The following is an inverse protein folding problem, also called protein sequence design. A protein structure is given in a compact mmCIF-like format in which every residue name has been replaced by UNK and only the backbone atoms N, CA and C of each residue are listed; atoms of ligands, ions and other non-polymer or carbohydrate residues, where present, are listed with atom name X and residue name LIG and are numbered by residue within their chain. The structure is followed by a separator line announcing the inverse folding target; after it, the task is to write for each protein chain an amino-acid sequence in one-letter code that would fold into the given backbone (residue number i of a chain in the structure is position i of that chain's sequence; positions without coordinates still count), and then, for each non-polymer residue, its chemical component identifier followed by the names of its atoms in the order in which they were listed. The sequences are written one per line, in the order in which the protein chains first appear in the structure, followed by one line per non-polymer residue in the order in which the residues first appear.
data_IF_083274365603
#
_entry.id   IF_083274365603
#
_cell.length_a   1.000
_cell.length_b   1.000
_cell.length_c   1.000
_cell.angle_alpha   90.00
_cell.angle_beta   90.00
_cell.angle_gamma   90.00
#
_symmetry.space_group_name_H-M   'P 1'
#
loop_
_entity.id
_entity.type
_entity.pdbx_description
1 polymer ?
#
# COMPACT_ATOMS: atom_id res chain seq x y z
N UNK A 1 -2.77 -21.79 -18.54
CA UNK A 1 -2.49 -20.90 -18.03
C UNK A 1 -3.48 -19.58 -17.57
N UNK A 2 -4.05 -19.46 -16.47
CA UNK A 2 -4.90 -18.47 -15.57
C UNK A 2 -4.73 -16.98 -15.32
N UNK A 3 -5.99 -16.59 -14.95
CA UNK A 3 -5.88 -15.18 -14.95
C UNK A 3 -5.73 -14.73 -13.45
N UNK A 4 -5.50 -14.24 -12.84
CA UNK A 4 -5.42 -13.23 -11.63
C UNK A 4 -6.63 -12.28 -11.47
N UNK A 5 -8.03 -13.21 -10.72
CA UNK A 5 -9.16 -12.47 -10.39
C UNK A 5 -9.41 -11.70 -9.10
N UNK A 6 -9.30 -10.06 -9.45
CA UNK A 6 -8.68 -9.29 -7.99
C UNK A 6 -10.43 -8.74 -7.53
N UNK A 7 -10.39 -8.96 -6.25
CA UNK A 7 -11.54 -8.04 -5.34
C UNK A 7 -11.12 -6.59 -5.02
N UNK A 8 -11.25 -5.41 -5.04
CA UNK A 8 -11.10 -4.06 -4.14
C UNK A 8 -11.89 -3.85 -3.27
N UNK A 9 -11.39 -3.45 -2.15
CA UNK A 9 -12.18 -2.99 -0.90
C UNK A 9 -11.32 -1.46 -0.77
N UNK A 10 -12.46 -0.75 -0.87
CA UNK A 10 -12.44 0.38 -1.04
C UNK A 10 -11.29 1.28 -2.53
N UNK A 11 -12.38 1.02 -3.12
CA UNK A 11 -12.35 2.23 -4.33
C UNK A 11 -11.52 3.79 -4.42
N UNK A 12 -10.66 4.01 -3.49
CA UNK A 12 -9.59 4.89 -3.73
C UNK A 12 -8.94 5.31 -4.61
N UNK A 13 -8.39 6.46 -4.68
CA UNK A 13 -6.78 6.92 -5.17
C UNK A 13 -5.98 5.82 -5.68
N UNK A 14 -6.10 4.82 -4.53
CA UNK A 14 -5.07 3.50 -4.70
C UNK A 14 -5.29 2.66 -5.77
N UNK A 15 -6.78 2.42 -5.73
CA UNK A 15 -7.72 1.59 -6.70
C UNK A 15 -7.14 2.03 -8.16
N UNK A 16 -7.71 3.58 -7.55
CA UNK A 16 -7.65 3.81 -9.40
C UNK A 16 -6.40 3.99 -10.07
N UNK A 17 -5.38 4.05 -9.26
CA UNK A 17 -4.12 4.21 -10.18
C UNK A 17 -3.88 2.57 -10.08
N UNK A 18 -4.21 1.48 -9.34
CA UNK A 18 -4.26 0.24 -9.80
C UNK A 18 -4.72 -0.30 -11.14
N UNK A 19 -6.30 -0.11 -10.92
CA UNK A 19 -6.97 -0.17 -12.36
C UNK A 19 -6.47 0.02 -13.62
N UNK A 20 -6.22 2.00 -13.66
CA UNK A 20 -5.61 2.44 -15.02
C UNK A 20 -4.36 2.17 -15.32
N UNK A 21 -3.58 1.68 -14.36
CA UNK A 21 -2.05 0.63 -14.16
C UNK A 21 -2.27 -0.46 -15.00
N UNK A 22 -3.11 -1.39 -14.63
CA UNK A 22 -3.40 -2.95 -15.24
C UNK A 22 -3.91 -2.65 -16.95
N UNK A 23 -4.73 -1.62 -17.09
CA UNK A 23 -5.30 -1.10 -18.32
C UNK A 23 -3.73 -0.51 -18.92
N UNK A 24 -3.07 0.44 -18.47
CA UNK A 24 -2.25 1.42 -19.34
C UNK A 24 -1.06 0.27 -19.66
N UNK A 25 -0.55 -0.86 -19.29
CA UNK A 25 0.52 -1.76 -19.52
C UNK A 25 -0.39 -3.49 -19.92
N UNK A 26 -1.56 -3.54 -20.33
CA UNK A 26 -2.29 -4.37 -21.04
C UNK A 26 -1.50 -5.25 -21.69
N UNK A 27 -0.92 -4.18 -23.03
CA UNK A 27 -0.01 -4.72 -24.30
C UNK A 27 1.58 -4.65 -23.87
N UNK A 28 2.14 -4.08 -22.83
CA UNK A 28 3.63 -4.24 -22.56
C UNK A 28 4.53 -5.40 -23.22
N UNK A 29 5.60 -5.62 -23.78
CA UNK A 29 6.21 -6.29 -24.27
C UNK A 29 6.76 -7.12 -22.42
N UNK A 30 6.62 -8.07 -22.72
CA UNK A 30 7.36 -9.28 -21.60
C UNK A 30 8.80 -9.04 -21.40
N UNK A 31 9.24 -8.74 -22.11
CA UNK A 31 11.09 -8.21 -22.22
C UNK A 31 10.77 -6.63 -21.76
N UNK A 32 10.11 -5.72 -21.87
CA UNK A 32 10.38 -4.45 -21.59
C UNK A 32 10.78 -4.59 -19.66
N UNK A 33 11.90 -3.44 -19.79
CA UNK A 33 11.50 -2.88 -18.34
C UNK A 33 10.21 -1.79 -18.37
N UNK A 34 9.40 -1.96 -17.11
CA UNK A 34 8.44 -1.07 -16.83
C UNK A 34 8.56 -0.31 -15.76
N UNK A 35 8.62 0.77 -15.53
CA UNK A 35 9.12 1.30 -14.21
C UNK A 35 7.65 1.52 -13.02
N UNK A 36 8.48 0.81 -11.67
CA UNK A 36 7.45 0.41 -11.02
C UNK A 36 7.13 -0.99 -10.69
N UNK A 37 7.38 -1.32 -11.51
CA UNK A 37 7.42 -3.17 -12.06
C UNK A 37 8.40 -3.82 -11.64
N UNK A 38 8.75 -4.71 -10.64
CA UNK A 38 9.81 -5.74 -11.09
C UNK A 38 9.90 -6.24 -12.31
N UNK A 39 8.84 -7.07 -12.74
CA UNK A 39 8.28 -7.72 -13.80
C UNK A 39 7.56 -7.65 -14.73
N UNK A 40 6.84 -7.04 -16.28
CA UNK A 40 6.11 -6.80 -16.69
C UNK A 40 5.47 -8.26 -16.90
N UNK A 41 6.09 -9.71 -16.92
CA UNK A 41 5.22 -11.20 -17.11
C UNK A 41 6.02 -11.58 -15.24
N UNK A 42 5.47 -11.56 -13.74
CA UNK A 42 5.73 -12.12 -13.13
C UNK A 42 5.29 -13.26 -12.52
N UNK A 43 6.52 -14.80 -12.84
CA UNK A 43 6.47 -15.98 -12.95
C UNK A 43 4.84 -16.36 -14.18
N UNK A 44 4.44 -16.47 -14.08
CA UNK A 44 3.83 -17.04 -15.06
C UNK A 44 2.21 -15.69 -15.54
N UNK A 45 2.14 -14.71 -14.83
CA UNK A 45 1.43 -13.72 -14.94
C UNK A 45 2.19 -12.54 -15.61
N UNK A 46 1.09 -12.03 -16.86
CA UNK A 46 1.91 -10.59 -17.07
C UNK A 46 0.53 -9.62 -16.22
N UNK A 47 0.86 -8.23 -16.61
CA UNK A 47 0.26 -7.51 -15.95
C UNK A 47 -1.26 -7.73 -16.38
N UNK A 48 -1.88 -7.82 -17.72
CA UNK A 48 -3.13 -8.05 -18.21
C UNK A 48 -3.73 -9.54 -17.90
N UNK A 49 -3.12 -10.23 -17.09
CA UNK A 49 -3.80 -10.86 -16.63
C UNK A 49 -4.80 -10.45 -15.13
N UNK A 50 -4.35 -9.62 -14.57
CA UNK A 50 -4.84 -9.39 -13.53
C UNK A 50 -6.41 -8.70 -13.85
N UNK A 51 -7.55 -9.75 -13.49
CA UNK A 51 -8.90 -8.94 -13.87
C UNK A 51 -9.35 -8.40 -12.47
N UNK A 52 -9.94 -7.64 -12.72
CA UNK A 52 -10.73 -6.91 -11.26
C UNK A 52 -12.18 -7.65 -11.75
N UNK A 53 -13.06 -8.36 -10.77
CA UNK A 53 -13.88 -9.11 -10.64
C UNK A 53 -14.74 -8.78 -9.72
N UNK A 54 -14.64 -8.08 -8.45
CA UNK A 54 -15.22 -7.61 -7.78
C UNK A 54 -14.85 -6.10 -6.92
N UNK A 55 -15.57 -5.21 -6.25
CA UNK A 55 -15.05 -3.97 -5.88
C UNK A 55 -16.32 -3.76 -4.47
N UNK A 56 -15.68 -3.04 -3.67
CA UNK A 56 -16.44 -2.68 -2.43
C UNK A 56 -16.21 -1.46 -2.26
N UNK A 57 -17.28 -0.35 -1.60
CA UNK A 57 -17.06 0.82 -1.45
C UNK A 57 -18.44 1.32 -0.17
N UNK A 58 -18.04 2.83 0.49
CA UNK A 58 -19.66 2.61 0.75
C UNK A 58 -19.90 4.21 0.57
N UNK A 59 -18.97 4.91 0.11
CA UNK A 59 -19.51 5.68 -0.92
C UNK A 59 -20.71 6.22 -1.27
N UNK A 60 -21.87 6.88 -1.42
CA UNK A 60 -22.79 7.02 -2.01
C UNK A 60 -22.69 7.33 -3.74
N UNK A 61 -21.94 7.76 -3.73
CA UNK A 61 -21.45 7.99 -4.96
C UNK A 61 -20.35 7.28 -5.89
N UNK A 62 -20.26 6.23 -5.61
CA UNK A 62 -19.70 4.92 -5.99
C UNK A 62 -20.21 3.51 -5.85
N UNK A 63 -20.78 3.44 -4.57
CA UNK A 63 -22.05 2.58 -4.34
C UNK A 63 -23.08 2.20 -5.82
N UNK A 64 -23.16 0.49 -6.64
CA UNK A 64 -23.66 0.81 -7.47
C UNK A 64 -23.37 1.02 -8.84
N UNK A 65 -22.13 1.84 -9.14
CA UNK A 65 -21.61 2.07 -10.10
C UNK A 65 -21.08 1.05 -11.10
N UNK A 66 -20.48 1.21 -12.14
CA UNK A 66 -19.10 0.41 -12.53
C UNK A 66 -17.65 0.50 -12.14
N UNK A 67 -17.21 0.04 -11.99
CA UNK A 67 -15.65 -0.17 -11.32
C UNK A 67 -14.88 1.20 -11.82
N UNK A 68 -14.81 1.19 -13.64
CA UNK A 68 -14.05 2.39 -14.36
C UNK A 68 -15.24 3.41 -14.30
N UNK A 69 -16.14 4.06 -13.51
CA UNK A 69 -16.54 4.91 -13.28
C UNK A 69 -16.17 5.05 -11.89
N UNK A 70 -16.39 4.43 -10.74
CA UNK A 70 -15.88 5.06 -9.69
C UNK A 70 -14.28 5.28 -9.47
N UNK A 71 -13.89 4.65 -10.08
CA UNK A 71 -12.25 4.65 -9.95
C UNK A 71 -11.99 6.57 -10.13
N UNK A 72 -12.62 7.32 -10.94
CA UNK A 72 -12.70 8.73 -10.89
C UNK A 72 -13.81 9.71 -10.32
N UNK A 73 -14.67 8.91 -9.35
CA UNK A 73 -15.81 9.53 -8.81
C UNK A 73 -15.69 10.03 -7.30
N UNK A 74 -16.33 10.56 -6.69
CA UNK A 74 -16.34 11.55 -5.36
C UNK A 74 -14.82 12.02 -5.70
N UNK A 75 -14.38 12.10 -4.20
CA UNK A 75 -13.13 13.10 -3.88
C UNK A 75 -11.78 11.72 -4.53
N UNK A 76 -12.32 10.96 -5.35
CA UNK A 76 -10.95 10.45 -5.99
C UNK A 76 -10.35 11.65 -7.27
N UNK A 77 -9.07 12.01 -6.97
CA UNK A 77 -8.03 13.21 -7.61
C UNK A 77 -6.92 12.56 -8.08
N UNK A 78 -6.76 11.52 -8.43
CA UNK A 78 -5.08 11.39 -9.29
C UNK A 78 -5.06 11.27 -10.16
N UNK A 79 -3.91 11.61 -10.65
CA UNK A 79 -3.71 11.50 -12.11
C UNK A 79 -4.28 10.63 -13.24
N UNK A 80 -5.21 11.05 -14.07
CA UNK A 80 -5.24 10.04 -15.13
C UNK A 80 -4.37 9.83 -15.68
N UNK A 81 -3.65 8.26 -16.13
CA UNK A 81 -3.05 7.36 -16.87
C UNK A 81 -3.48 7.12 -17.67
N UNK A 82 -4.50 6.84 -18.15
CA UNK A 82 -5.76 5.98 -19.74
C UNK A 82 -6.83 5.97 -19.50
N UNK A 83 -7.73 6.19 -20.16
CA UNK A 83 -9.37 5.63 -20.08
C UNK A 83 -9.59 4.27 -20.02
N UNK A 84 -10.21 3.92 -19.13
CA UNK A 84 -9.94 2.55 -18.42
C UNK A 84 -11.58 2.30 -19.31
N UNK A 85 -11.93 1.33 -20.04
CA UNK A 85 -13.28 1.15 -20.66
C UNK A 85 -14.39 0.30 -19.42
N UNK A 86 -15.66 0.54 -19.73
CA UNK A 86 -16.69 -0.76 -18.57
C UNK A 86 -16.03 -1.64 -18.18
N UNK A 87 -15.67 -1.84 -17.20
CA UNK A 87 -15.54 -2.89 -16.71
C UNK A 87 -16.50 -4.52 -16.51
N UNK A 88 -18.08 -4.18 -16.59
CA UNK A 88 -19.02 -5.13 -16.22
C UNK A 88 -18.97 -5.38 -14.47
N UNK A 89 -17.97 -4.35 -13.66
CA UNK A 89 -18.13 -4.82 -12.19
C UNK A 89 -18.38 -3.59 -11.76
N UNK A 90 -20.12 -3.98 -10.84
CA UNK A 90 -20.47 -3.03 -9.90
C UNK A 90 -20.26 -2.92 -8.74
N UNK A 91 -20.00 -1.58 -8.06
CA UNK A 91 -19.20 -1.76 -6.95
C UNK A 91 -20.25 -2.18 -6.10
N UNK A 92 -20.14 -3.19 -5.01
CA UNK A 92 -20.97 -3.49 -3.76
C UNK A 92 -20.88 -2.96 -2.96
N UNK A 93 -22.45 -2.67 -2.00
CA UNK A 93 -21.80 -1.81 -0.53
C UNK A 93 -21.18 -2.64 0.31
N UNK A 94 -19.81 -2.54 0.94
CA UNK A 94 -19.30 -3.09 1.79
C UNK A 94 -19.85 -2.72 3.36
N UNK A 95 -19.30 -3.67 4.32
CA UNK A 95 -19.66 -2.97 6.12
C UNK A 95 -18.67 -2.40 5.80
N UNK A 96 -19.09 -1.00 6.47
CA UNK A 96 -18.43 -0.01 6.92
C UNK A 96 -17.49 0.45 7.92
N UNK A 97 -18.18 -0.49 9.28
CA UNK A 97 -17.57 -0.52 10.74
C UNK A 97 -16.67 0.96 10.91
N UNK A 98 -15.53 0.82 11.49
CA UNK A 98 -14.41 2.31 11.66
C UNK A 98 -13.79 2.47 10.21
N UNK A 99 -14.34 2.18 8.83
CA UNK A 99 -14.33 2.43 7.54
C UNK A 99 -14.07 4.18 7.69
N UNK A 100 -14.66 4.99 7.65
CA UNK A 100 -15.02 6.67 8.08
C UNK A 100 -14.55 7.17 9.43
N UNK A 101 -13.35 8.19 9.29
CA UNK A 101 -12.98 8.66 10.13
C UNK A 101 -13.93 10.02 10.49
N UNK A 102 -13.80 10.95 11.04
CA UNK A 102 -14.32 12.03 11.19
C UNK A 102 -14.32 12.91 9.70
N UNK A 103 -13.56 13.70 9.28
CA UNK A 103 -13.52 14.31 8.24
C UNK A 103 -13.72 13.31 7.12
N UNK A 104 -13.38 12.48 7.11
CA UNK A 104 -14.86 11.46 6.01
C UNK A 104 -15.77 11.22 5.83
N UNK A 105 -16.18 11.58 7.02
CA UNK A 105 -18.19 11.90 7.38
C UNK A 105 -18.64 13.06 6.99
N UNK A 106 -17.53 14.16 7.42
CA UNK A 106 -17.80 15.92 6.73
C UNK A 106 -18.14 15.94 5.04
N UNK A 107 -17.18 14.90 4.60
CA UNK A 107 -17.06 15.08 3.23
C UNK A 107 -17.87 13.70 2.32
N UNK A 108 -18.15 12.65 2.38
CA UNK A 108 -18.44 11.65 2.17
C UNK A 108 -19.97 11.23 2.37
N UNK A 109 -20.65 11.19 1.54
CA UNK A 109 -22.13 10.85 2.16
C UNK A 109 -21.67 9.15 1.64
N UNK A 110 -22.54 8.31 3.28
CA UNK A 110 -22.50 7.03 2.85
C UNK A 110 -23.72 6.34 2.34
N UNK A 111 -23.35 5.01 1.46
CA UNK A 111 -24.32 4.93 0.54
C UNK A 111 -25.24 4.01 1.43
N UNK A 112 -26.98 4.54 1.13
CA UNK A 112 -28.41 3.82 1.86
C UNK A 112 -27.89 2.24 1.98
N UNK A 113 -27.86 1.89 0.72
CA UNK A 113 -27.66 0.52 -0.17
C UNK A 113 -26.94 -0.66 1.58
N UNK A 114 -28.09 -1.75 1.45
CA UNK A 114 -27.70 -2.51 2.74
C UNK A 114 -26.30 -3.34 2.22
N UNK A 115 -25.66 -3.45 3.38
CA UNK A 115 -23.93 -4.22 3.31
C UNK A 115 -24.07 -5.91 2.68
N UNK A 116 -23.62 -5.83 1.82
CA UNK A 116 -23.57 -7.31 1.55
C UNK A 116 -23.34 -8.48 2.35
N UNK A 117 -23.24 -9.77 2.22
CA UNK A 117 -22.67 -10.75 2.34
C UNK A 117 -20.92 -10.98 1.63
N UNK A 118 -20.27 -10.51 2.44
CA UNK A 118 -18.78 -9.91 1.31
C UNK A 118 -18.16 -11.58 0.99
N UNK A 119 -18.28 -12.43 2.31
CA UNK A 119 -17.79 -13.77 1.62
C UNK A 119 -18.36 -14.37 0.61
N UNK A 120 -20.00 -14.01 0.66
CA UNK A 120 -20.74 -14.66 -0.61
C UNK A 120 -20.15 -13.96 -1.87
N UNK A 121 -20.43 -12.81 -1.80
CA UNK A 121 -19.89 -12.21 -2.84
C UNK A 121 -18.41 -12.29 -3.36
N UNK A 122 -17.20 -12.62 -2.63
CA UNK A 122 -15.99 -12.90 -3.14
C UNK A 122 -16.25 -14.39 -3.58
N UNK A 123 -17.28 -15.02 -2.92
CA UNK A 123 -17.24 -16.62 -3.73
C UNK A 123 -18.09 -16.80 -4.94
N UNK A 124 -18.69 -16.12 -5.41
CA UNK A 124 -19.74 -15.50 -6.73
C UNK A 124 -18.93 -15.45 -7.58
N UNK A 125 -18.22 -14.16 -7.11
CA UNK A 125 -17.26 -13.41 -8.41
C UNK A 125 -15.81 -14.19 -8.69
N UNK A 126 -15.61 -15.32 -7.97
CA UNK A 126 -14.67 -16.63 -8.19
C UNK A 126 -13.44 -15.82 -7.59
N UNK A 127 -12.86 -14.69 -6.79
CA UNK A 127 -11.82 -14.11 -6.20
C UNK A 127 -10.97 -15.45 -5.48
N UNK A 128 -9.82 -14.56 -6.47
CA UNK A 128 -8.60 -15.41 -6.23
C UNK A 128 -7.91 -14.06 -5.32
N UNK A 129 -7.85 -12.90 -5.23
CA UNK A 129 -6.85 -12.04 -4.04
C UNK A 129 -7.79 -10.96 -4.20
N UNK A 130 -7.70 -10.42 -2.64
CA UNK A 130 -8.19 -9.49 -2.40
C UNK A 130 -7.80 -8.37 -1.76
N UNK A 131 -7.40 -7.17 -2.33
CA UNK A 131 -7.13 -6.16 -2.50
C UNK A 131 -7.53 -5.01 -0.97
N UNK A 132 -6.76 -4.97 0.20
CA UNK A 132 -7.39 -3.84 0.89
C UNK A 132 -6.71 -2.84 0.62
N UNK A 133 -7.05 -1.28 0.54
CA UNK A 133 -7.86 0.19 0.46
C UNK A 133 -8.33 0.92 1.51
N UNK A 134 -8.38 0.42 2.63
CA UNK A 134 -9.06 0.99 3.27
C UNK A 134 -8.45 1.74 3.63
N UNK A 135 -8.88 3.48 4.46
CA UNK A 135 -8.68 4.32 5.35
C UNK A 135 -7.60 4.05 6.42
N UNK A 136 -6.79 4.55 6.22
CA UNK A 136 -5.51 4.77 7.94
C UNK A 136 -6.38 4.53 8.99
N UNK A 137 -6.45 3.45 9.90
CA UNK A 137 -6.96 3.67 11.18
C UNK A 137 -8.52 2.61 11.17
N UNK A 138 -8.54 2.06 9.56
CA UNK A 138 -9.79 0.92 9.86
C UNK A 138 -9.81 -0.43 10.01
N UNK A 139 -9.08 -0.56 11.78
CA UNK A 139 -8.99 -1.92 11.72
C UNK A 139 -10.09 -2.70 12.65
N UNK A 140 -11.27 -2.47 12.48
CA UNK A 140 -12.38 -3.37 12.49
C UNK A 140 -12.50 -3.35 11.00
N UNK A 141 -12.65 -2.69 10.45
CA UNK A 141 -13.14 -3.02 8.91
C UNK A 141 -11.84 -4.01 8.46
N UNK A 142 -10.82 -3.68 8.54
CA UNK A 142 -9.52 -4.32 7.69
C UNK A 142 -9.52 -5.90 8.20
N UNK A 143 -9.78 -6.17 9.28
CA UNK A 143 -9.94 -7.24 10.14
C UNK A 143 -10.88 -8.05 9.46
N UNK A 144 -12.46 -7.80 9.56
CA UNK A 144 -13.35 -8.25 9.02
C UNK A 144 -13.32 -8.78 6.99
N UNK A 145 -12.42 -7.71 6.58
CA UNK A 145 -12.24 -8.13 4.78
C UNK A 145 -11.25 -9.25 4.88
N UNK A 146 -10.45 -9.46 5.91
CA UNK A 146 -9.11 -10.53 5.93
C UNK A 146 -9.76 -11.73 6.45
N UNK A 147 -11.18 -11.48 7.40
CA UNK A 147 -11.43 -12.70 7.41
C UNK A 147 -12.71 -13.27 6.79
N UNK A 148 -13.38 -11.96 5.79
CA UNK A 148 -14.12 -12.38 4.39
C UNK A 148 -13.40 -13.13 3.83
N UNK A 149 -12.11 -12.72 3.16
CA UNK A 149 -11.36 -13.60 2.58
C UNK A 149 -10.60 -14.99 2.67
N UNK A 150 -10.57 -15.45 4.31
CA UNK A 150 -10.15 -16.43 4.46
C UNK A 150 -11.72 -17.49 4.36
N UNK A 151 -12.72 -17.18 5.10
CA UNK A 151 -14.21 -17.88 4.60
C UNK A 151 -14.81 -17.83 3.40
N UNK A 152 -13.95 -17.13 2.22
CA UNK A 152 -14.32 -17.24 0.98
C UNK A 152 -13.04 -17.87 0.16
N UNK A 153 -11.97 -17.98 0.80
CA UNK A 153 -10.89 -18.87 0.31
C UNK A 153 -9.74 -18.15 -0.69
N UNK A 154 -9.62 -17.01 -0.38
CA UNK A 154 -9.20 -16.04 -0.74
C UNK A 154 -7.96 -15.73 -0.50
N UNK A 155 -6.84 -15.22 -1.36
CA UNK A 155 -5.74 -14.79 -0.63
C UNK A 155 -5.77 -13.31 -0.54
N UNK A 156 -5.09 -12.34 0.60
CA UNK A 156 -4.69 -10.89 0.87
C UNK A 156 -3.82 -10.23 0.49
N UNK A 157 -4.17 -9.22 -0.04
CA UNK A 157 -3.46 -8.20 0.12
C UNK A 157 -3.08 -7.24 0.77
N UNK A 158 -3.13 -6.67 2.23
CA UNK A 158 -3.34 -5.82 2.82
C UNK A 158 -2.02 -4.34 2.93
N UNK A 159 -2.74 -3.57 2.13
CA UNK A 159 -2.16 -2.15 1.54
C UNK A 159 -1.82 -1.25 2.85
N UNK A 160 -2.64 -1.40 4.38
CA UNK A 160 -3.02 -0.71 4.93
C UNK A 160 -1.55 -0.56 6.50
N UNK A 161 -1.31 0.33 7.47
CA UNK A 161 -0.89 0.26 8.44
C UNK A 161 -1.70 -0.87 9.41
N UNK A 162 -2.64 -1.97 9.21
CA UNK A 162 -3.14 -2.70 10.17
C UNK A 162 -2.40 -3.90 9.89
N UNK A 163 -2.16 -4.23 11.45
CA UNK A 163 -1.22 -5.44 11.49
C UNK A 163 -1.69 -6.71 11.36
N UNK A 164 -1.91 -7.36 10.20
CA UNK A 164 -2.78 -8.77 9.82
C UNK A 164 -1.66 -9.72 9.36
N UNK A 165 -0.61 -9.49 8.46
CA UNK A 165 0.29 -10.52 7.87
C UNK A 165 1.30 -10.27 9.42
N UNK A 166 1.63 -9.17 9.82
CA UNK A 166 2.79 -9.21 10.84
C UNK A 166 2.00 -9.46 12.30
N UNK A 167 0.98 -9.91 12.18
CA UNK A 167 0.10 -9.93 13.76
C UNK A 167 0.02 -11.92 13.86
N UNK A 168 0.70 -12.61 15.25
CA UNK A 168 1.16 -14.02 15.10
C UNK A 168 -0.11 -14.36 14.75
N UNK A 169 -1.33 -13.88 15.93
CA UNK A 169 -2.87 -14.43 15.63
C UNK A 169 -3.31 -14.60 14.41
N UNK A 170 -3.29 -13.64 13.10
CA UNK A 170 -3.55 -13.33 11.99
C UNK A 170 -2.98 -14.32 10.72
N UNK A 171 -1.82 -13.88 11.01
CA UNK A 171 -0.68 -14.74 10.69
C UNK A 171 -0.98 -16.66 10.47
N UNK A 172 -1.43 -16.91 11.80
CA UNK A 172 -1.86 -18.44 11.83
C UNK A 172 -3.33 -18.72 11.10
N UNK A 173 -4.11 -18.10 11.05
CA UNK A 173 -5.05 -18.28 10.62
C UNK A 173 -5.37 -18.50 9.33
N UNK A 174 -4.16 -17.31 8.54
CA UNK A 174 -3.98 -17.21 7.16
C UNK A 174 -3.55 -18.55 6.78
N UNK A 175 -2.31 -18.98 7.86
CA UNK A 175 -1.66 -20.81 7.37
C UNK A 175 -2.53 -21.77 7.95
N UNK A 176 -3.16 -21.65 8.40
CA UNK A 176 -4.00 -23.00 9.24
C UNK A 176 -5.43 -23.04 8.16
N UNK A 177 -5.55 -21.67 7.41
CA UNK A 177 -6.52 -21.86 6.09
C UNK A 177 -5.78 -22.29 4.93
N UNK A 178 -4.60 -22.20 4.72
CA UNK A 178 -4.06 -22.43 3.41
C UNK A 178 -3.98 -21.57 2.53
N UNK A 179 -4.10 -20.42 3.00
CA UNK A 179 -4.16 -19.09 1.76
C UNK A 179 -3.17 -18.26 2.03
N UNK A 180 -2.71 -17.52 1.19
CA UNK A 180 -1.83 -16.61 1.37
C UNK A 180 -1.96 -14.98 1.47
N UNK A 181 -1.35 -14.61 2.37
CA UNK A 181 -1.42 -13.48 2.81
C UNK A 181 -0.12 -12.14 2.41
N UNK A 182 -0.13 -10.95 1.55
CA UNK A 182 1.07 -10.06 1.58
C UNK A 182 0.81 -8.89 2.39
N UNK A 183 1.37 -8.70 3.39
CA UNK A 183 1.22 -7.38 4.04
C UNK A 183 2.51 -7.00 5.07
N UNK A 184 2.74 -5.90 5.68
CA UNK A 184 1.54 -5.14 6.24
C UNK A 184 1.87 -3.35 5.46
N UNK A 185 1.57 -2.82 5.08
CA UNK A 185 1.16 -1.62 5.23
C UNK A 185 2.30 -1.18 3.29
N UNK A 186 1.58 -1.04 2.35
CA UNK A 186 2.25 -1.21 0.95
C UNK A 186 3.52 -0.10 0.96
N UNK A 187 4.57 -0.23 0.49
CA UNK A 187 6.14 0.38 0.14
C UNK A 187 5.67 1.26 -1.32
N UNK A 188 6.09 2.75 -1.34
CA UNK A 188 5.68 3.35 -2.65
C UNK A 188 7.11 3.33 -2.81
N UNK A 189 7.77 3.25 -4.57
CA UNK A 189 8.71 3.20 -5.41
C UNK A 189 9.66 4.07 -4.75
N UNK A 190 9.22 5.45 -4.73
CA UNK A 190 10.23 6.36 -4.48
C UNK A 190 9.64 7.78 -3.00
N UNK A 191 9.48 6.77 -1.58
CA UNK A 191 9.01 7.98 -0.73
C UNK A 191 9.78 8.79 0.13
N UNK A 192 8.93 9.41 0.38
CA UNK A 192 9.81 10.97 1.77
C UNK A 192 10.34 9.49 2.39
N UNK A 193 10.26 8.48 3.11
CA UNK A 193 10.87 7.82 4.32
C UNK A 193 12.20 7.30 3.49
N UNK A 194 12.28 6.70 2.29
CA UNK A 194 13.33 6.14 1.40
C UNK A 194 14.58 6.87 1.38
N UNK A 195 13.65 8.28 1.28
CA UNK A 195 14.77 9.13 0.60
C UNK A 195 15.50 9.72 2.09
N UNK A 196 14.82 9.65 3.30
CA UNK A 196 15.49 10.47 4.23
C UNK A 196 16.44 9.67 4.90
N UNK A 197 15.62 8.15 4.87
CA UNK A 197 16.65 7.11 5.46
C UNK A 197 18.06 6.65 4.65
N UNK A 198 18.03 6.95 3.42
CA UNK A 198 18.88 7.01 2.45
C UNK A 198 20.46 8.40 2.91
N UNK A 199 19.65 9.33 3.21
CA UNK A 199 20.25 10.56 3.25
C UNK A 199 21.29 10.42 4.63
N UNK A 200 20.32 10.27 5.38
CA UNK A 200 20.72 9.38 7.44
C UNK A 200 22.08 8.66 7.20
N UNK A 201 21.55 7.43 6.28
CA UNK A 201 22.84 6.39 6.06
C UNK A 201 24.15 6.88 5.81
N UNK A 202 23.64 7.68 4.63
CA UNK A 202 24.88 8.51 3.75
C UNK A 202 25.50 9.51 4.82
N UNK A 203 25.08 10.32 5.43
CA UNK A 203 25.58 11.21 6.78
C UNK A 203 26.42 10.21 7.78
N UNK A 204 25.86 9.16 8.37
CA UNK A 204 26.65 8.17 8.99
C UNK A 204 27.89 7.54 8.49
N UNK A 205 27.58 7.01 7.22
CA UNK A 205 28.89 6.09 6.48
C UNK A 205 29.84 6.83 5.99
N UNK A 206 29.60 8.23 6.24
CA UNK A 206 30.58 9.51 5.68
C UNK A 206 31.15 10.01 6.63
N UNK A 207 30.57 9.56 8.14
CA UNK A 207 31.19 10.22 9.74
C UNK A 207 30.83 11.48 10.07
N UNK A 208 29.35 11.70 9.49
CA UNK A 208 29.11 12.93 9.66
C UNK A 208 27.76 12.74 10.48
N UNK A 209 28.04 13.29 11.85
CA UNK A 209 27.43 12.77 12.98
C UNK A 209 25.61 13.77 12.82
N UNK A 210 24.65 13.18 12.56
CA UNK A 210 23.34 13.96 12.59
C UNK A 210 22.91 14.25 13.80
N UNK A 211 22.90 15.59 13.68
CA UNK A 211 22.17 16.11 15.20
C UNK A 211 20.39 16.53 15.62
N UNK A 212 20.11 17.04 14.01
CA UNK A 212 18.75 17.36 13.84
C UNK A 212 17.88 17.02 11.84
N UNK A 213 16.84 16.24 12.90
CA UNK A 213 15.85 16.27 11.50
C UNK A 213 14.53 16.57 11.18
N UNK A 214 14.18 16.86 10.19
CA UNK A 214 12.47 16.52 9.71
C UNK A 214 12.58 16.01 8.77
N UNK A 215 11.06 15.61 8.59
CA UNK A 215 10.37 15.46 7.39
C UNK A 215 8.93 15.80 7.75
N UNK A 216 8.49 16.30 6.88
CA UNK A 216 7.56 17.53 6.40
C UNK A 216 6.45 16.83 5.73
N UNK A 217 5.58 15.88 5.74
CA UNK A 217 4.72 15.99 4.32
C UNK A 217 3.23 16.34 4.15
N UNK A 218 3.02 17.01 3.12
CA UNK A 218 1.67 16.89 2.71
C UNK A 218 1.11 17.09 1.33
N UNK A 219 -0.59 16.89 1.27
CA UNK A 219 -1.18 16.28 0.02
C UNK A 219 -2.46 16.83 0.16
N UNK A 220 -2.91 16.52 -1.48
CA UNK A 220 -4.22 17.36 -1.08
C UNK A 220 -5.51 15.96 -0.87
N UNK A 221 -5.01 14.96 -1.04
CA UNK A 221 -6.27 13.81 -1.09
C UNK A 221 -6.43 13.03 0.36
N UNK A 222 -7.73 12.36 0.39
CA UNK A 222 -8.21 12.04 1.41
C UNK A 222 -7.37 11.46 2.29
N UNK A 223 -6.48 11.12 1.91
CA UNK A 223 -5.50 9.78 2.83
C UNK A 223 -4.92 10.88 3.80
N UNK A 224 -4.31 12.18 3.00
CA UNK A 224 -4.19 12.95 3.85
C UNK A 224 -4.95 13.91 4.69
N UNK A 225 -5.99 14.08 4.28
CA UNK A 225 -6.89 14.66 5.30
C UNK A 225 -7.69 13.75 6.31
N UNK A 226 -7.50 12.42 5.93
CA UNK A 226 -7.70 11.70 7.56
C UNK A 226 -6.67 11.46 8.41
N UNK A 227 -5.33 11.84 7.47
CA UNK A 227 -4.38 11.55 8.38
C UNK A 227 -3.84 13.32 9.32
N UNK A 228 -4.97 14.03 9.06
CA UNK A 228 -4.98 15.01 10.28
C UNK A 228 -5.50 14.58 11.44
N UNK A 229 -6.71 13.74 11.28
CA UNK A 229 -6.87 13.03 12.79
C UNK A 229 -6.05 12.57 13.87
N UNK A 230 -5.44 13.17 14.55
CA UNK A 230 -4.26 12.18 15.35
C UNK A 230 -4.37 11.47 16.10
N UNK A 231 -5.61 10.93 16.09
CA UNK A 231 -5.89 9.82 17.24
C UNK A 231 -5.88 8.72 16.28
N UNK A 232 -6.07 8.19 14.93
CA UNK A 232 -5.82 7.48 13.89
C UNK A 232 -4.14 7.37 13.56
N UNK A 233 -3.49 8.10 13.72
CA UNK A 233 -1.92 8.30 13.44
C UNK A 233 -0.89 7.63 14.12
N UNK A 234 -1.30 7.23 15.35
CA UNK A 234 -0.26 6.70 16.77
C UNK A 234 0.79 6.04 15.97
N UNK A 235 0.23 5.16 15.60
CA UNK A 235 0.97 3.85 15.07
C UNK A 235 2.28 4.44 14.04
N UNK A 236 1.34 4.78 13.21
CA UNK A 236 1.72 5.71 11.76
C UNK A 236 3.12 6.14 11.92
N UNK A 237 3.04 7.21 12.98
CA UNK A 237 4.13 8.17 13.12
C UNK A 237 5.30 7.51 13.93
N UNK A 238 5.05 6.21 14.90
CA UNK A 238 6.05 5.68 15.35
C UNK A 238 6.89 4.87 15.03
N UNK A 239 6.52 4.28 13.36
CA UNK A 239 6.87 3.48 12.55
C UNK A 239 7.88 3.87 11.70
N UNK A 240 7.51 5.39 11.17
CA UNK A 240 8.34 6.50 10.61
C UNK A 240 9.29 7.24 11.37
N UNK A 241 8.98 7.21 12.51
CA UNK A 241 10.38 7.86 12.94
C UNK A 241 11.05 7.01 13.15
N UNK A 242 10.71 5.61 13.84
CA UNK A 242 12.12 4.53 14.20
C UNK A 242 12.55 3.88 12.94
N UNK A 243 11.97 3.73 11.89
CA UNK A 243 12.76 3.89 10.77
C UNK A 243 13.39 4.68 9.72
N UNK A 244 13.86 5.99 10.43
CA UNK A 244 15.02 6.77 9.93
C UNK A 244 16.28 6.49 11.33
N UNK A 245 15.46 6.75 12.53
CA UNK A 245 16.25 6.89 13.91
C UNK A 245 16.98 5.25 13.91
N UNK A 246 16.71 4.35 13.21
CA UNK A 246 17.16 3.39 13.41
C UNK A 246 18.73 3.22 12.34
N UNK A 247 18.84 4.12 11.50
CA UNK A 247 20.06 4.53 11.10
C UNK A 247 21.10 4.60 11.50
N UNK A 248 21.02 5.49 12.90
CA UNK A 248 21.52 6.40 13.54
C UNK A 248 22.04 6.05 14.84
N UNK A 249 23.37 5.50 14.93
CA UNK A 249 24.22 4.80 16.23
C UNK A 249 23.75 5.40 17.44
N UNK A 250 23.52 6.50 17.61
CA UNK A 250 23.50 7.24 18.88
C UNK A 250 21.98 7.59 18.95
N UNK A 251 21.61 7.65 20.03
CA UNK A 251 20.29 8.27 20.65
C UNK A 251 19.95 9.89 20.65
N UNK A 252 18.94 10.15 19.78
CA UNK A 252 18.72 11.38 19.19
C UNK A 252 17.62 11.91 20.72
N UNK A 253 17.40 13.01 20.45
CA UNK A 253 16.30 13.35 21.79
C UNK A 253 15.26 13.85 20.99
N UNK A 254 14.14 13.27 21.33
CA UNK A 254 12.61 13.22 20.63
C UNK A 254 12.47 14.56 20.02
N UNK A 255 13.11 15.94 20.66
CA UNK A 255 12.74 16.68 20.22
C UNK A 255 13.71 17.52 18.99
N UNK A 256 14.30 16.54 18.62
CA UNK A 256 15.81 16.82 17.33
C UNK A 256 14.93 15.23 16.44
N UNK A 257 14.15 15.12 16.14
CA UNK A 257 13.34 14.67 15.13
C UNK A 257 12.25 14.66 15.04
N UNK A 258 11.33 14.97 13.91
CA UNK A 258 10.40 15.37 14.14
C UNK A 258 9.63 14.91 12.34
N UNK A 259 8.89 13.98 12.49
CA UNK A 259 8.35 13.32 11.30
C UNK A 259 7.08 13.05 11.57
N UNK A 260 6.43 13.54 10.43
CA UNK A 260 4.80 13.17 10.64
C UNK A 260 4.00 13.68 8.84
N UNK A 261 2.68 13.43 9.06
CA UNK A 261 1.89 14.47 7.99
C UNK A 261 2.14 15.55 9.08
N UNK A 262 2.31 17.13 7.88
CA UNK A 262 2.21 18.15 8.30
C UNK A 262 0.72 18.83 7.75
N UNK A 263 0.26 18.50 7.03
CA UNK A 263 -1.00 19.57 6.38
C UNK A 263 -1.65 18.79 5.18
N UNK A 264 -3.19 19.28 5.01
CA UNK A 264 -3.94 19.15 3.68
C UNK A 264 -3.98 20.42 2.94
N UNK A 265 -3.10 20.22 1.80
CA UNK A 265 -3.45 21.27 0.57
C UNK A 265 -4.34 20.61 -0.15
N UNK A 266 -5.79 21.48 -0.61
CA UNK A 266 -6.36 20.79 -1.36
C UNK A 266 -6.05 20.90 -3.11
N UNK A 267 -5.46 21.67 -3.73
CA UNK A 267 -4.85 21.90 -4.97
C UNK A 267 -3.72 20.99 -5.47
N UNK A 268 -2.98 20.23 -4.58
CA UNK A 268 -2.16 19.50 -4.66
C UNK A 268 -2.72 18.18 -5.30
N UNK A 269 -3.99 17.68 -5.13
CA UNK A 269 -4.71 16.74 -5.58
C UNK A 269 -4.32 15.27 -4.57
N UNK A 270 -3.88 14.33 -5.75
CA UNK A 270 -3.23 12.83 -4.96
C UNK A 270 -1.90 13.26 -4.99
N UNK A 271 -1.06 14.64 -5.51
CA UNK A 271 0.25 14.69 -5.31
C UNK A 271 0.20 14.69 -3.72
N UNK A 272 2.04 14.66 -3.51
CA UNK A 272 2.41 14.70 -2.40
C UNK A 272 3.90 15.29 -2.56
N UNK A 273 4.51 16.13 -1.15
CA UNK A 273 5.00 16.93 -0.80
C UNK A 273 6.01 16.77 0.01
N UNK A 274 6.96 16.32 0.26
CA UNK A 274 8.03 16.02 1.21
C UNK A 274 8.92 17.09 1.70
N UNK A 275 8.98 17.83 2.78
CA UNK A 275 10.74 18.87 2.94
C UNK A 275 11.15 18.00 3.88
N UNK A 276 12.53 17.66 3.42
CA UNK A 276 13.39 16.44 4.51
C UNK A 276 14.64 17.37 4.69
N UNK A 277 14.88 17.65 6.07
CA UNK A 277 15.89 18.65 6.53
C UNK A 277 16.45 17.39 7.61
N UNK A 278 18.31 17.67 7.50
CA UNK A 278 19.29 17.33 7.80
C UNK A 278 20.25 18.00 8.20
N UNK A 279 20.43 17.96 9.25
CA UNK A 279 21.43 18.87 10.38
C UNK A 279 22.28 18.23 10.81
N UNK A 280 23.95 18.40 10.34
CA UNK A 280 25.18 17.66 11.06
C UNK A 280 26.10 18.39 11.52
N UNK A 281 27.07 17.34 12.00
CA UNK A 281 28.46 17.91 12.02
C UNK A 281 29.34 17.35 11.04
N UNK A 282 30.34 17.30 11.04
CA UNK A 282 31.18 17.41 10.00
C UNK A 282 32.94 17.73 10.32
N UNK A 283 34.27 17.37 10.03
CA UNK A 283 35.16 17.40 10.50
C UNK A 283 35.85 18.39 11.25
N UNK A 284 35.86 18.82 12.15
CA UNK A 284 36.32 19.98 12.94
C UNK A 284 34.88 20.52 13.60
N UNK A 285 34.35 19.54 13.92
CA UNK A 285 32.76 20.10 14.17
C UNK A 285 31.89 21.34 13.56
N UNK A 286 32.60 21.30 12.10
CA UNK A 286 31.92 22.56 11.04
C UNK A 286 30.53 21.56 11.01
N UNK A 287 29.65 22.94 11.13
CA UNK A 287 27.67 22.36 10.14
C UNK A 287 27.78 21.87 8.78
N UNK A 288 26.96 20.79 8.93
CA UNK A 288 27.04 20.37 7.65
C UNK A 288 25.08 20.16 7.47
N UNK A 289 24.40 21.01 6.80
CA UNK A 289 23.26 21.08 6.33
C UNK A 289 22.65 20.35 4.98
N UNK A 290 21.56 19.83 4.77
CA UNK A 290 21.42 19.18 3.93
C UNK A 290 19.82 19.28 3.52
N UNK A 291 19.03 20.16 2.80
CA UNK A 291 17.58 20.13 2.73
C UNK A 291 17.21 20.00 0.95
N UNK A 292 16.02 18.88 1.02
CA UNK A 292 15.63 18.02 0.23
C UNK A 292 13.86 18.41 -0.33
N UNK A 293 13.48 18.90 -1.86
CA UNK A 293 11.81 19.12 -1.88
C UNK A 293 12.29 17.45 -2.48
N UNK A 294 10.67 16.85 -1.84
CA UNK A 294 10.27 15.51 -2.58
C UNK A 294 8.74 15.80 -2.84
N UNK A 295 8.42 15.71 -4.36
CA UNK A 295 7.04 15.63 -5.19
C UNK A 295 7.37 14.38 -5.98
N UNK A 296 5.94 14.25 -5.56
CA UNK A 296 5.67 12.44 -6.26
C UNK A 296 3.95 12.81 -6.19
N UNK A 297 3.67 11.61 -6.99
CA UNK A 297 2.16 11.68 -6.83
C UNK A 297 2.25 10.54 -6.04
N UNK A 298 1.17 10.20 -5.19
CA UNK A 298 1.03 9.25 -4.15
C UNK A 298 0.68 8.02 -4.35
N UNK A 299 -0.76 7.83 -5.08
CA UNK A 299 -1.28 6.25 -5.50
C UNK A 299 -0.54 5.81 -6.52
N UNK A 300 -0.08 6.68 -7.64
CA UNK A 300 0.50 5.31 -8.49
C UNK A 300 2.67 5.28 -7.93
N UNK A 301 2.67 5.81 -7.40
CA UNK A 301 3.81 5.31 -6.72
C UNK A 301 4.19 3.75 -5.61
N UNK A 302 2.41 3.75 -5.33
CA UNK A 302 2.76 2.01 -5.02
C UNK A 302 1.89 1.12 -6.10
N UNK A 303 1.39 1.79 -6.92
CA UNK A 303 0.25 1.02 -8.28
C UNK A 303 1.19 0.08 -8.36
N UNK A 304 2.22 0.46 -8.96
CA UNK A 304 3.31 -0.99 -9.44
C UNK A 304 3.55 -2.35 -8.16
N UNK A 305 4.14 -1.77 -7.35
CA UNK A 305 4.42 -2.42 -6.31
C UNK A 305 3.07 -3.56 -5.98
N UNK A 306 1.28 -3.08 -5.98
CA UNK A 306 0.34 -3.69 -5.53
C UNK A 306 0.38 -4.92 -6.74
N UNK A 307 0.37 -4.32 -8.00
CA UNK A 307 0.42 -5.18 -9.16
C UNK A 307 1.39 -6.39 -8.63
N UNK A 308 2.21 -6.19 -8.29
CA UNK A 308 3.50 -7.51 -7.63
C UNK A 308 2.83 -8.62 -7.01
N UNK A 309 2.56 -7.48 -5.84
CA UNK A 309 1.88 -8.51 -4.59
C UNK A 309 0.65 -9.20 -4.31
N UNK A 310 0.08 -9.02 -5.80
CA UNK A 310 -1.18 -9.38 -6.04
C UNK A 310 -0.98 -10.76 -7.04
N UNK A 311 0.14 -10.18 -7.99
CA UNK A 311 0.71 -12.07 -8.92
C UNK A 311 1.58 -12.51 -7.84
N UNK A 312 2.36 -12.09 -6.69
CA UNK A 312 3.08 -12.86 -6.22
C UNK A 312 1.94 -14.04 -5.21
N UNK A 313 1.14 -13.09 -4.44
CA UNK A 313 0.07 -13.49 -3.73
C UNK A 313 -1.00 -14.96 -4.47
N UNK A 314 -1.13 -14.69 -5.79
CA UNK A 314 -1.53 -15.56 -6.87
C UNK A 314 -0.45 -16.95 -6.97
N UNK A 315 0.49 -16.77 -7.24
CA UNK A 315 1.62 -17.70 -7.26
C UNK A 315 1.34 -19.12 -6.04
N UNK A 316 1.48 -18.14 -4.75
CA UNK A 316 1.11 -18.98 -3.43
C UNK A 316 -0.11 -19.64 -3.52
N UNK A 317 -1.23 -18.98 -3.93
CA UNK A 317 -2.69 -19.65 -3.71
C UNK A 317 -2.35 -20.95 -5.04
N UNK A 318 -1.63 -20.62 -6.24
CA UNK A 318 -1.42 -21.91 -6.93
C UNK A 318 -0.79 -23.22 -6.30
N UNK A 319 0.45 -22.76 -5.62
CA UNK A 319 1.15 -23.62 -5.12
C UNK A 319 0.82 -24.01 -3.49
N UNK A 320 -0.51 -23.60 -3.23
CA UNK A 320 -1.24 -24.01 -1.89
C UNK A 320 -0.79 -23.61 -0.87
N UNK A 321 0.46 -22.76 -1.09
CA UNK A 321 1.33 -22.12 0.58
C UNK A 321 0.37 -21.08 0.43
N UNK A 322 -0.02 -21.30 2.29
CA UNK A 322 -0.72 -20.98 3.46
C UNK A 322 0.01 -19.56 4.27
N UNK A 323 -0.50 -18.86 4.74
CA UNK A 323 -0.07 -17.43 5.33
C UNK A 323 0.88 -16.36 5.15
N UNK A 324 1.41 -15.84 6.10
CA UNK A 324 2.19 -14.39 5.23
C UNK A 324 3.67 -15.60 4.27
N UNK A 325 3.91 -14.30 2.94
CA UNK A 325 4.28 -14.25 2.15
C UNK A 325 5.33 -14.15 2.42
N UNK A 326 6.87 -14.25 2.56
CA UNK A 326 8.09 -13.46 3.43
C UNK A 326 8.65 -12.74 2.83
N UNK A 327 9.04 -13.55 1.38
CA UNK A 327 9.90 -12.75 0.32
C UNK A 327 8.74 -11.96 -0.05
N UNK A 328 7.61 -11.80 -0.68
CA UNK A 328 7.03 -10.40 -0.93
C UNK A 328 6.68 -9.81 0.17
N UNK A 329 6.19 -9.81 1.35
CA UNK A 329 5.74 -9.25 2.21
C UNK A 329 7.05 -8.32 2.88
N UNK A 330 8.29 -8.64 2.92
CA UNK A 330 9.50 -7.97 2.57
C UNK A 330 9.95 -7.14 1.89
N UNK A 331 9.66 -7.58 1.25
CA UNK A 331 10.39 -6.14 -0.50
C UNK A 331 8.96 -5.33 -0.53
N UNK A 332 7.90 -5.26 -0.76
CA UNK A 332 6.63 -4.45 -0.85
C UNK A 332 6.32 -4.09 0.47
N UNK A 333 5.81 -4.20 1.32
CA UNK A 333 5.33 -4.03 2.36
C UNK A 333 6.33 -3.06 3.61
N UNK A 334 6.10 -2.32 4.37
CA UNK A 334 6.86 -1.46 5.15
C UNK A 334 6.77 -2.16 6.69
N UNK A 335 5.91 -3.11 6.74
CA UNK A 335 5.73 -3.84 8.22
C UNK A 335 5.25 -5.12 7.78
N UNK A 336 6.74 -5.97 7.29
CA UNK A 336 6.59 -7.17 6.76
C UNK A 336 6.71 -8.10 8.38
N UNK A 337 6.17 -9.83 7.79
CA UNK A 337 6.26 -10.18 9.75
C UNK A 337 8.15 -10.74 10.33
N UNK A 338 8.68 -10.18 9.17
CA UNK A 338 10.38 -10.56 8.91
C UNK A 338 10.94 -9.45 8.57
N UNK A 339 11.69 -8.58 9.00
CA UNK A 339 12.70 -7.59 8.47
C UNK A 339 13.56 -7.89 7.44
N UNK A 340 14.04 -7.73 6.26
CA UNK A 340 15.26 -8.21 5.34
C UNK A 340 15.87 -6.89 4.72
N UNK A 341 17.30 -6.68 4.23
CA UNK A 341 17.71 -5.43 4.09
C UNK A 341 16.91 -5.82 2.54
N UNK A 342 16.67 -4.61 1.40
CA UNK A 342 15.74 -4.87 0.56
C UNK A 342 16.47 -5.06 -0.43
N UNK A 343 17.83 -4.95 -0.28
CA UNK A 343 18.32 -5.94 -2.08
C UNK A 343 18.52 -7.59 -1.24
N UNK A 344 18.39 -8.37 0.01
CA UNK A 344 17.64 -9.60 -0.13
C UNK A 344 16.30 -9.76 -0.01
N UNK A 345 15.76 -9.12 0.10
CA UNK A 345 14.11 -9.13 -0.05
C UNK A 345 13.82 -9.25 -1.76
N UNK A 346 14.24 -8.67 -2.43
CA UNK A 346 14.55 -8.78 -3.72
C UNK A 346 15.13 -10.01 -4.43
N UNK A 347 16.18 -10.46 -3.98
CA UNK A 347 16.48 -11.88 -4.54
C UNK A 347 15.54 -12.25 -3.61
N UNK A 348 14.82 -12.39 -2.75
CA UNK A 348 14.42 -13.47 -2.12
C UNK A 348 13.03 -13.53 -3.17
N UNK A 349 12.59 -12.87 -3.39
CA UNK A 349 11.20 -12.38 -4.26
C UNK A 349 11.72 -13.01 -5.41
N UNK A 350 12.64 -13.40 -6.31
CA UNK A 350 13.32 -13.67 -7.58
C UNK A 350 13.29 -15.25 -6.89
N UNK A 351 14.14 -15.77 -6.45
CA UNK A 351 13.82 -17.10 -5.74
C UNK A 351 12.32 -17.47 -5.51
N UNK A 352 11.54 -17.05 -5.31
CA UNK A 352 10.10 -17.37 -4.71
C UNK A 352 9.40 -17.57 -5.93
N UNK A 353 9.56 -16.47 -6.81
CA UNK A 353 9.58 -16.45 -8.49
C UNK A 353 9.82 -17.79 -8.94
N UNK A 354 10.95 -17.95 -9.16
CA UNK A 354 11.51 -19.73 -9.50
C UNK A 354 10.81 -20.32 -8.82
N UNK A 355 10.89 -20.47 -7.78
CA UNK A 355 9.88 -21.70 -6.93
C UNK A 355 11.43 -22.61 -6.20
N UNK A 356 12.43 -21.93 -6.21
CA UNK A 356 13.41 -21.61 -5.41
C UNK A 356 13.34 -21.80 -3.80
N UNK A 357 12.22 -21.26 -3.07
CA UNK A 357 12.10 -21.05 -1.93
C UNK A 357 10.09 -21.23 -1.80
N UNK A 358 9.86 -21.61 -0.66
CA UNK A 358 8.36 -21.88 -0.39
C UNK A 358 8.10 -20.24 -0.40
N UNK A 359 8.54 -19.52 0.61
CA UNK A 359 7.51 -18.03 1.44
C UNK A 359 8.33 -16.81 1.02
#
# INVERSE_FOLDING_TARGET
MGSVRVAIVGVGNCASSLVQGVEYYRNADPNDRVPGLMHVTFGDYHVSDVKFVAAFDVDAKKVGMDLAEAIVASENNTIKLCDVPPTGVTVQRGPTYDGLGQYYREIVEESDAKPVDVAQALRDAQVDVVVSYLPVGSEEADKFYAQAAIDAGCAFVNALPVFIASDPEWAKKFTDAGLPIVGDDIKSQVGATIVHRALAKLFEDRGVELLRTYQLNFGGNMDFMNMLERNRLVSKKISKTQSVTSQIPHEMSKSDVHIGPSDHVPWLDDRKWAYIRLEGRSFGDTPLNAELKLEVWDSPNSAGVIIDAVRAAKIALDRKIGGPILSASSYFMKSPPEQYADHDAHAAVEAFIAGEIER
#
